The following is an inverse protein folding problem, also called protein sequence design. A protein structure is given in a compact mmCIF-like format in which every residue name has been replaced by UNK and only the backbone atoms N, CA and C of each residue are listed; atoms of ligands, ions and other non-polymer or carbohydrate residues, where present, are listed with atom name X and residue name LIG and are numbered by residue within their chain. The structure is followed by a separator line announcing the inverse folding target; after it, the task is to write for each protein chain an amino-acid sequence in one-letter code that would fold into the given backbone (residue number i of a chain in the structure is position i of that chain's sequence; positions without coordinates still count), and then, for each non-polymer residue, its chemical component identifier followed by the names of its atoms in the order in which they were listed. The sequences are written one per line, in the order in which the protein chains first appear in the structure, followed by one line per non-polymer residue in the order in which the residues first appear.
data_IF_180944523486
#
_entry.id   IF_180944523486
#
_cell.length_a   1.000
_cell.length_b   1.000
_cell.length_c   1.000
_cell.angle_alpha   90.00
_cell.angle_beta   90.00
_cell.angle_gamma   90.00
#
_symmetry.space_group_name_H-M   'P 1'
#
loop_
_entity.id
_entity.type
_entity.pdbx_description
1 polymer ?
#
# COMPACT_ATOMS: atom_id res chain seq x y z
N UNK A 1 35.51 0.25 28.34
CA UNK A 1 34.16 0.47 27.10
C UNK A 1 33.84 -0.50 26.58
N UNK A 2 33.64 -1.96 26.38
CA UNK A 2 33.50 -2.84 25.75
C UNK A 2 33.05 -2.88 24.24
N UNK A 3 33.78 -2.69 23.07
CA UNK A 3 32.48 -2.57 22.02
C UNK A 3 32.08 -4.02 21.52
N UNK A 4 30.34 -3.81 21.65
CA UNK A 4 29.66 -4.74 21.68
C UNK A 4 29.55 -4.86 20.02
N UNK A 5 29.71 -6.14 19.31
CA UNK A 5 29.89 -6.34 18.21
C UNK A 5 28.57 -6.22 17.55
N UNK A 6 28.36 -5.08 17.03
CA UNK A 6 27.06 -4.90 16.24
C UNK A 6 26.76 -5.78 14.99
N UNK A 7 26.14 -7.02 15.43
CA UNK A 7 26.08 -7.96 13.83
C UNK A 7 25.01 -6.91 13.15
N UNK A 8 25.65 -6.15 11.90
CA UNK A 8 24.50 -5.91 10.89
C UNK A 8 24.40 -7.30 9.85
N UNK A 9 23.40 -7.32 9.74
CA UNK A 9 22.90 -8.40 8.90
C UNK A 9 23.11 -8.32 7.80
N UNK A 10 24.12 -9.63 7.07
CA UNK A 10 24.06 -9.10 5.52
C UNK A 10 23.17 -9.48 4.36
N UNK A 11 22.62 -7.75 4.35
CA UNK A 11 21.70 -7.74 3.03
C UNK A 11 22.15 -8.09 1.68
N UNK A 12 22.47 -9.25 1.32
CA UNK A 12 22.99 -9.65 -0.08
C UNK A 12 22.04 -10.81 -0.37
N UNK A 13 20.82 -10.72 0.21
CA UNK A 13 20.00 -11.57 -0.68
C UNK A 13 18.69 -11.54 -0.66
N UNK A 14 17.34 -11.74 -1.46
CA UNK A 14 16.24 -11.65 -1.21
C UNK A 14 15.91 -10.15 -2.18
N UNK A 15 16.52 -9.43 -2.66
CA UNK A 15 15.94 -8.52 -3.78
C UNK A 15 15.14 -9.62 -4.50
N UNK A 16 14.23 -10.32 -4.86
CA UNK A 16 13.48 -10.96 -5.79
C UNK A 16 12.00 -11.47 -5.66
N UNK A 17 11.19 -11.28 -6.58
CA UNK A 17 9.89 -10.84 -7.13
C UNK A 17 8.74 -10.09 -6.18
N UNK A 18 8.83 -9.01 -6.27
CA UNK A 18 8.17 -7.53 -6.21
C UNK A 18 7.16 -8.18 -7.49
N UNK A 19 5.86 -8.95 -7.23
CA UNK A 19 5.05 -9.05 -8.21
C UNK A 19 4.58 -8.02 -9.06
N UNK A 20 4.49 -7.70 -10.01
CA UNK A 20 3.87 -6.70 -10.99
C UNK A 20 2.48 -6.54 -10.16
N UNK A 21 2.07 -5.40 -10.08
CA UNK A 21 0.10 -5.89 -9.84
C UNK A 21 0.31 -4.87 -11.09
N UNK A 22 -0.26 -5.52 -12.22
CA UNK A 22 -0.79 -5.46 -13.74
C UNK A 22 -1.90 -4.79 -13.15
N UNK A 23 -1.55 -2.90 -13.56
CA UNK A 23 -3.02 -2.31 -13.55
C UNK A 23 -3.81 -2.52 -14.97
N UNK A 24 -4.64 -2.77 -15.16
CA UNK A 24 -5.61 -3.57 -16.21
C UNK A 24 -6.43 -2.07 -16.27
N UNK A 25 -6.37 -1.50 -17.33
CA UNK A 25 -7.35 -0.91 -18.07
C UNK A 25 -8.41 -0.11 -17.95
N UNK A 26 -9.20 0.92 -18.38
CA UNK A 26 -9.91 2.23 -18.14
C UNK A 26 -11.42 1.15 -17.53
N UNK A 27 -11.76 2.15 -16.91
CA UNK A 27 -13.57 1.63 -16.71
C UNK A 27 -14.49 1.94 -17.68
N UNK A 28 -15.06 0.67 -18.31
CA UNK A 28 -16.30 1.62 -18.92
C UNK A 28 -17.43 2.53 -18.68
N UNK A 29 -17.58 3.16 -19.48
CA UNK A 29 -18.26 3.97 -19.28
C UNK A 29 -19.92 3.45 -18.95
N UNK A 30 -20.76 3.52 -17.68
CA UNK A 30 -22.08 3.68 -17.36
C UNK A 30 -23.19 4.16 -18.09
N UNK A 31 -23.37 3.88 -19.51
CA UNK A 31 -23.76 4.36 -20.67
C UNK A 31 -25.41 2.99 -21.12
N UNK A 32 -26.14 3.74 -20.46
CA UNK A 32 -27.45 2.73 -20.43
C UNK A 32 -27.71 1.58 -19.45
N UNK A 33 -27.18 1.87 -18.46
CA UNK A 33 -28.05 1.34 -16.90
C UNK A 33 -29.01 1.17 -16.82
N UNK A 34 -29.74 -0.21 -16.74
CA UNK A 34 -30.72 -1.13 -16.38
C UNK A 34 -31.06 -2.16 -15.85
N UNK A 35 -32.06 -2.21 -14.86
CA UNK A 35 -32.17 -3.56 -14.46
C UNK A 35 -32.25 -4.59 -15.16
N UNK A 36 -31.14 -5.20 -15.51
CA UNK A 36 -30.90 -6.47 -16.11
C UNK A 36 -29.62 -7.05 -15.92
N UNK A 37 -29.42 -8.16 -16.80
CA UNK A 37 -28.58 -9.18 -16.52
C UNK A 37 -27.19 -8.95 -17.43
N UNK A 38 -26.92 -7.79 -18.27
CA UNK A 38 -25.96 -7.72 -18.17
C UNK A 38 -25.40 -6.55 -17.50
N UNK A 39 -26.34 -5.40 -17.04
CA UNK A 39 -25.68 -4.67 -15.95
C UNK A 39 -25.57 -5.06 -14.49
N UNK A 40 -26.21 -5.98 -14.28
CA UNK A 40 -26.08 -6.81 -12.98
C UNK A 40 -24.33 -7.38 -13.13
N UNK A 41 -24.28 -7.82 -14.33
CA UNK A 41 -22.85 -9.03 -14.44
C UNK A 41 -21.71 -8.08 -14.82
N UNK A 42 -21.92 -6.93 -14.93
CA UNK A 42 -20.56 -6.10 -15.48
C UNK A 42 -19.89 -5.29 -14.04
N UNK A 43 -21.66 -4.75 -13.21
CA UNK A 43 -20.94 -4.61 -11.66
C UNK A 43 -20.73 -5.32 -11.00
N UNK A 44 -20.91 -6.42 -10.91
CA UNK A 44 -20.56 -7.76 -9.85
C UNK A 44 -18.88 -7.86 -10.31
N UNK A 45 -18.95 -8.15 -11.61
CA UNK A 45 -17.26 -8.71 -12.44
C UNK A 45 -16.74 -7.38 -11.79
N UNK A 46 -16.95 -6.17 -11.83
CA UNK A 46 -15.69 -4.78 -11.69
C UNK A 46 -15.77 -4.38 -9.75
N UNK A 47 -17.05 -5.15 -8.95
CA UNK A 47 -17.37 -5.08 -7.46
C UNK A 47 -15.69 -6.24 -7.31
N UNK A 48 -16.01 -7.63 -7.71
CA UNK A 48 -15.07 -8.90 -7.63
C UNK A 48 -13.63 -8.43 -7.76
N UNK A 49 -13.33 -7.58 -8.90
CA UNK A 49 -12.37 -7.16 -8.89
C UNK A 49 -11.70 -6.26 -8.08
N UNK A 50 -12.31 -4.97 -7.55
CA UNK A 50 -11.89 -4.20 -6.69
C UNK A 50 -11.28 -5.00 -5.40
N UNK A 51 -12.48 -6.09 -4.56
CA UNK A 51 -12.26 -7.03 -3.69
C UNK A 51 -11.08 -7.81 -4.20
N UNK A 52 -10.67 -8.51 -4.95
CA UNK A 52 -9.53 -9.41 -5.15
C UNK A 52 -8.22 -8.45 -5.31
N UNK A 53 -8.48 -7.16 -5.69
CA UNK A 53 -7.27 -5.79 -5.73
C UNK A 53 -6.78 -5.82 -4.39
N UNK A 54 -8.28 -5.64 -3.53
CA UNK A 54 -7.78 -5.00 -1.90
C UNK A 54 -6.73 -6.38 -1.22
N UNK A 55 -7.31 -7.73 -1.58
CA UNK A 55 -6.97 -9.03 -0.81
C UNK A 55 -5.62 -8.82 -1.15
N UNK A 56 -4.97 -8.78 -2.50
CA UNK A 56 -3.68 -8.81 -3.16
C UNK A 56 -2.41 -8.09 -1.92
N UNK A 57 -3.22 -6.52 -2.24
CA UNK A 57 -2.45 -5.54 -1.49
C UNK A 57 -2.64 -5.47 0.13
N UNK A 58 -3.25 -6.15 0.51
CA UNK A 58 -3.01 -6.68 2.17
C UNK A 58 -2.15 -8.03 2.21
N UNK A 59 -2.23 -8.59 1.41
CA UNK A 59 -1.04 -9.76 1.37
C UNK A 59 0.06 -9.15 1.20
N UNK A 60 0.40 -8.33 0.64
CA UNK A 60 1.62 -7.77 -0.19
C UNK A 60 1.77 -7.23 1.26
N UNK A 61 1.04 -6.19 2.04
CA UNK A 61 1.19 -5.30 2.98
C UNK A 61 1.77 -6.27 4.14
N UNK A 62 0.93 -7.13 4.42
CA UNK A 62 1.24 -8.21 5.36
C UNK A 62 2.91 -8.75 4.81
N UNK A 63 3.30 -9.09 3.97
CA UNK A 63 4.87 -9.50 3.60
C UNK A 63 5.87 -8.49 4.16
N UNK A 64 5.40 -6.94 3.63
CA UNK A 64 6.26 -6.04 3.84
C UNK A 64 6.72 -5.61 5.85
N UNK A 65 5.51 -5.90 5.98
CA UNK A 65 5.31 -5.51 7.48
C UNK A 65 5.94 -6.96 8.37
N UNK A 66 5.80 -7.85 8.25
CA UNK A 66 7.10 -8.74 8.22
C UNK A 66 8.20 -9.14 8.14
N UNK A 67 8.63 -8.83 6.92
CA UNK A 67 9.91 -8.17 6.50
C UNK A 67 10.71 -7.07 7.45
N UNK A 68 9.67 -5.60 7.84
CA UNK A 68 10.38 -4.46 8.49
C UNK A 68 10.10 -5.13 10.43
N UNK A 69 9.58 -5.96 10.64
CA UNK A 69 9.42 -6.60 12.08
C UNK A 69 11.23 -7.32 12.21
N UNK A 70 11.57 -7.69 11.29
CA UNK A 70 13.40 -8.46 11.03
C UNK A 70 13.92 -7.52 10.68
N UNK A 71 13.61 -6.45 10.19
CA UNK A 71 14.98 -4.97 10.14
C UNK A 71 14.84 -3.74 10.93
N UNK A 72 15.85 -4.13 11.72
CA UNK A 72 15.97 -3.64 13.26
C UNK A 72 17.07 -1.63 11.81
N UNK A 73 15.92 -0.84 12.41
CA UNK A 73 16.28 0.48 11.88
C UNK A 73 17.34 1.50 12.62
N UNK A 74 18.50 1.46 12.06
CA UNK A 74 19.41 2.10 12.75
C UNK A 74 19.05 3.36 13.48
N UNK A 75 18.13 4.50 12.81
CA UNK A 75 17.47 5.49 13.64
C UNK A 75 16.69 4.99 14.49
N UNK A 76 16.32 4.20 15.01
CA UNK A 76 15.45 3.39 16.11
C UNK A 76 16.14 3.26 17.40
N UNK A 77 17.88 2.76 16.80
CA UNK A 77 18.14 2.23 17.93
C UNK A 77 19.39 3.39 18.31
N UNK A 78 20.18 3.72 17.82
CA UNK A 78 21.04 5.10 17.77
C UNK A 78 20.50 6.45 17.78
N UNK A 79 20.97 7.64 18.61
CA UNK A 79 20.74 8.64 18.22
C UNK A 79 21.47 9.00 17.21
N UNK A 80 21.02 10.46 16.47
CA UNK A 80 22.17 11.04 15.68
C UNK A 80 23.40 11.24 15.68
N UNK A 81 23.74 11.19 17.12
CA UNK A 81 25.11 11.46 17.36
C UNK A 81 26.06 10.47 17.30
N UNK A 82 25.02 9.22 17.79
CA UNK A 82 25.83 8.01 17.47
C UNK A 82 25.97 7.43 16.27
N UNK A 83 24.94 7.39 15.32
CA UNK A 83 24.87 7.39 13.81
C UNK A 83 25.83 8.33 12.79
N UNK A 84 26.71 9.39 13.64
CA UNK A 84 28.12 10.26 12.88
C UNK A 84 28.61 9.51 13.32
N UNK A 85 29.09 8.81 14.76
CA UNK A 85 30.50 8.44 15.02
C UNK A 85 30.25 7.22 14.49
N UNK A 86 29.54 6.31 14.52
CA UNK A 86 29.70 5.09 13.88
C UNK A 86 29.62 4.96 12.35
N UNK A 87 29.34 6.18 11.52
CA UNK A 87 29.01 6.13 10.38
C UNK A 87 30.75 6.14 10.19
N UNK A 88 31.75 7.40 10.73
CA UNK A 88 32.73 7.34 10.77
C UNK A 88 33.90 5.91 10.84
N UNK A 89 33.63 5.29 11.44
CA UNK A 89 34.22 3.78 11.46
C UNK A 89 34.00 3.48 10.09
N UNK A 90 35.16 3.14 9.64
CA UNK A 90 35.36 2.89 7.95
C UNK A 90 34.85 0.99 7.38
N UNK A 91 34.42 0.58 8.72
CA UNK A 91 33.60 -1.14 8.69
C UNK A 91 32.40 -0.99 8.25
N UNK A 92 32.37 -0.01 9.05
CA UNK A 92 30.73 0.34 8.81
C UNK A 92 29.99 1.10 7.75
N UNK A 93 30.91 1.92 6.90
CA UNK A 93 30.40 3.02 6.02
C UNK A 93 29.45 2.20 5.10
N UNK A 94 30.14 0.90 4.33
CA UNK A 94 29.08 0.39 3.28
C UNK A 94 28.01 -0.35 3.66
N UNK A 95 27.97 -0.85 4.87
CA UNK A 95 26.46 -1.14 5.42
C UNK A 95 25.66 0.03 5.64
N UNK A 96 26.11 1.16 6.35
CA UNK A 96 25.15 2.21 6.76
C UNK A 96 24.94 2.88 5.03
N UNK A 97 25.87 3.12 4.17
CA UNK A 97 25.12 3.75 2.81
C UNK A 97 24.37 2.31 1.93
N UNK A 98 24.50 1.25 2.04
CA UNK A 98 23.49 -0.04 1.74
C UNK A 98 22.05 0.38 2.40
N UNK A 99 22.23 -0.02 3.71
CA UNK A 99 20.95 0.67 4.82
C UNK A 99 20.34 2.32 4.14
N UNK A 100 20.79 3.03 3.65
CA UNK A 100 20.25 4.30 3.43
C UNK A 100 19.80 4.25 1.95
N UNK A 101 20.24 3.55 1.11
CA UNK A 101 19.64 3.27 -0.20
C UNK A 101 18.71 2.24 -0.21
N UNK A 102 18.86 1.50 0.58
CA UNK A 102 17.40 0.38 1.07
C UNK A 102 16.52 1.09 1.51
N UNK A 103 16.33 1.90 2.27
CA UNK A 103 15.26 2.72 3.40
C UNK A 103 15.13 4.20 1.94
N UNK A 104 15.57 4.73 1.39
CA UNK A 104 14.96 5.42 0.02
C UNK A 104 14.20 4.48 -0.67
N UNK A 105 14.87 3.82 -1.43
CA UNK A 105 13.52 2.50 -2.17
C UNK A 105 12.79 1.87 -1.04
N UNK A 106 12.48 1.59 -0.53
CA UNK A 106 11.89 1.66 0.63
C UNK A 106 9.87 2.19 0.81
N UNK A 107 10.81 3.75 1.13
CA UNK A 107 10.17 4.51 0.92
C UNK A 107 9.03 5.03 0.01
N UNK A 108 10.30 5.22 -1.14
CA UNK A 108 9.34 5.26 -2.46
C UNK A 108 8.21 3.99 -3.06
N UNK A 109 8.80 3.05 -2.70
CA UNK A 109 8.08 1.64 -3.32
C UNK A 109 6.37 1.98 -2.38
N UNK A 110 6.62 1.93 -1.26
CA UNK A 110 5.57 1.74 -0.35
C UNK A 110 4.78 3.39 -0.65
N UNK A 111 5.13 3.93 -0.76
CA UNK A 111 4.50 5.65 -0.82
C UNK A 111 3.82 5.43 -2.54
N UNK A 112 4.61 4.40 -3.66
CA UNK A 112 3.54 4.69 -4.62
C UNK A 112 2.44 3.76 -4.58
N UNK A 113 3.18 2.68 -3.94
CA UNK A 113 1.64 1.42 -3.42
C UNK A 113 0.34 1.99 -2.79
N UNK A 114 0.23 3.10 -1.84
CA UNK A 114 0.00 4.55 -1.43
C UNK A 114 -0.75 4.97 -2.08
N UNK A 115 -0.55 5.73 -3.17
CA UNK A 115 -1.00 6.36 -4.34
C UNK A 115 -2.01 5.32 -5.07
N UNK A 116 -2.00 4.51 -5.53
CA UNK A 116 -2.24 3.71 -6.21
C UNK A 116 -3.33 3.05 -5.25
N UNK A 117 -3.18 2.55 -3.95
CA UNK A 117 -4.71 2.35 -2.96
C UNK A 117 -5.61 3.80 -2.83
N UNK A 118 -4.80 4.88 -2.95
CA UNK A 118 -6.09 5.69 -2.91
C UNK A 118 -6.63 6.08 -4.48
N UNK A 119 -6.33 5.69 -5.42
CA UNK A 119 -7.02 5.64 -6.99
C UNK A 119 -7.92 4.64 -6.62
N UNK A 120 -7.36 3.14 -6.34
CA UNK A 120 -8.97 2.23 -5.66
C UNK A 120 -10.02 2.28 -4.86
N UNK A 121 -9.70 3.23 -4.07
CA UNK A 121 -10.69 3.98 -3.12
C UNK A 121 -11.89 4.33 -3.85
N UNK A 122 -11.58 5.34 -4.92
CA UNK A 122 -12.07 6.04 -5.52
C UNK A 122 -12.47 5.29 -6.31
N UNK A 123 -12.26 4.39 -7.33
CA UNK A 123 -13.01 3.31 -7.95
C UNK A 123 -14.05 3.03 -7.39
N UNK A 124 -13.55 2.30 -6.02
CA UNK A 124 -14.80 1.83 -4.91
C UNK A 124 -15.82 2.58 -5.13
N UNK A 125 -15.77 3.71 -4.44
CA UNK A 125 -16.57 5.06 -4.57
C UNK A 125 -17.67 5.05 -5.99
N UNK A 126 -16.56 4.97 -7.01
CA UNK A 126 -17.34 4.98 -8.52
C UNK A 126 -18.15 3.53 -8.55
N UNK A 127 -17.91 2.63 -8.18
CA UNK A 127 -18.53 1.23 -8.14
C UNK A 127 -19.68 1.54 -6.90
N UNK A 128 -19.95 2.07 -6.09
CA UNK A 128 -21.34 2.26 -4.67
C UNK A 128 -22.36 3.17 -5.78
N UNK A 129 -21.44 4.22 -6.48
CA UNK A 129 -22.83 5.08 -7.09
C UNK A 129 -23.21 4.29 -8.36
N UNK A 130 -22.37 3.27 -9.21
CA UNK A 130 -23.12 2.51 -10.15
C UNK A 130 -24.23 1.69 -9.65
N UNK A 131 -23.92 0.70 -8.26
CA UNK A 131 -24.77 -0.02 -7.70
C UNK A 131 -25.75 0.68 -7.16
N UNK A 132 -26.07 1.93 -6.54
CA UNK A 132 -26.94 3.03 -6.54
C UNK A 132 -28.23 3.60 -7.34
N UNK A 133 -27.33 3.38 -8.63
CA UNK A 133 -28.15 3.78 -9.75
C UNK A 133 -28.66 2.32 -10.28
N UNK A 134 -27.85 1.24 -10.45
CA UNK A 134 -28.98 0.19 -10.36
C UNK A 134 -29.90 -0.72 -9.85
N UNK A 135 -30.09 -0.06 -8.12
CA UNK A 135 -31.02 -0.16 -7.41
C UNK A 135 -32.53 0.79 -7.64
N UNK A 136 -32.23 1.68 -8.15
CA UNK A 136 -33.13 2.72 -8.63
C UNK A 136 -33.77 2.14 -9.89
N UNK A 137 -32.95 1.98 -10.52
CA UNK A 137 -33.22 1.29 -12.20
C UNK A 137 -34.56 -0.32 -11.59
N UNK A 138 -34.01 -1.03 -10.59
CA UNK A 138 -34.21 -2.20 -10.30
C UNK A 138 -35.99 -1.70 -9.25
N UNK A 139 -36.05 -0.65 -8.59
CA UNK A 139 -36.83 -0.18 -7.99
C UNK A 139 -38.29 0.26 -9.17
N UNK A 140 -37.38 1.00 -10.05
CA UNK A 140 -38.72 1.43 -10.93
C UNK A 140 -39.08 0.65 -11.64
N UNK A 141 -38.41 -0.88 -12.16
CA UNK A 141 -39.13 -2.06 -12.63
C UNK A 141 -39.60 -3.15 -11.89
N UNK A 142 -40.24 -2.43 -10.30
CA UNK A 142 -40.58 -3.61 -9.47
C UNK A 142 -40.05 -4.82 -9.02
N UNK A 143 -38.48 -4.94 -9.34
CA UNK A 143 -37.83 -5.83 -9.51
C UNK A 143 -36.95 -5.58 -7.91
N UNK A 144 -37.67 -5.87 -7.14
CA UNK A 144 -37.33 -5.84 -5.49
C UNK A 144 -36.08 -6.64 -5.01
N UNK A 145 -36.13 -7.64 -5.24
CA UNK A 145 -35.19 -8.62 -4.93
C UNK A 145 -33.51 -8.11 -5.27
N UNK A 146 -33.77 -7.67 -6.56
CA UNK A 146 -32.42 -7.05 -7.45
C UNK A 146 -32.74 -5.44 -6.48
N UNK A 147 -33.20 -4.98 -6.37
CA UNK A 147 -32.99 -3.54 -5.73
C UNK A 147 -32.79 -3.43 -4.44
N UNK A 148 -33.05 -4.67 -3.44
CA UNK A 148 -32.12 -4.97 -1.67
C UNK A 148 -30.74 -5.76 -2.01
N UNK A 149 -30.75 -6.34 -3.34
CA UNK A 149 -29.17 -7.18 -3.38
C UNK A 149 -28.64 -5.90 -3.71
N UNK A 150 -28.39 -4.81 -4.58
CA UNK A 150 -28.00 -3.73 -5.69
C UNK A 150 -27.36 -2.49 -4.40
N UNK A 151 -28.55 -2.57 -3.52
CA UNK A 151 -28.45 -1.94 -2.03
C UNK A 151 -27.28 -2.10 -1.35
N UNK A 152 -27.48 -3.53 -0.85
CA UNK A 152 -26.35 -3.86 -0.17
C UNK A 152 -25.04 -3.98 -0.69
N UNK A 153 -24.78 -3.86 -2.13
CA UNK A 153 -23.44 -3.92 -2.77
C UNK A 153 -23.23 -2.85 -2.81
N UNK A 154 -23.82 -1.55 -2.55
CA UNK A 154 -23.77 0.21 -2.42
C UNK A 154 -23.28 0.10 -1.38
N UNK A 155 -23.41 -0.60 -0.39
CA UNK A 155 -22.98 -0.44 1.53
C UNK A 155 -21.29 -0.98 1.08
N UNK A 156 -21.38 -2.28 0.79
CA UNK A 156 -19.79 -3.12 0.40
C UNK A 156 -19.06 -2.26 -0.35
N UNK A 157 -19.73 -1.39 -1.58
CA UNK A 157 -18.56 -0.71 -2.32
C UNK A 157 -18.14 0.13 -1.37
N UNK A 158 -18.86 1.09 -0.74
CA UNK A 158 -18.47 2.17 0.02
C UNK A 158 -17.82 1.63 1.72
N UNK A 159 -17.71 0.71 1.96
CA UNK A 159 -16.99 0.03 2.56
C UNK A 159 -15.35 -0.46 2.61
N UNK A 160 -15.78 -0.90 1.01
CA UNK A 160 -14.50 -1.32 0.53
C UNK A 160 -13.35 0.18 0.11
N UNK A 161 -14.26 1.22 0.02
CA UNK A 161 -13.40 1.90 -0.12
C UNK A 161 -12.59 2.85 1.13
N UNK A 162 -13.25 2.66 2.46
CA UNK A 162 -12.78 3.05 3.23
C UNK A 162 -11.94 2.15 3.49
N UNK A 163 -12.09 0.78 3.39
CA UNK A 163 -11.07 -0.40 3.83
C UNK A 163 -9.64 -0.01 2.96
N UNK A 164 -9.72 0.41 1.50
CA UNK A 164 -8.51 0.81 1.03
C UNK A 164 -7.86 2.40 1.31
N UNK A 165 -8.24 3.24 2.01
CA UNK A 165 -8.16 4.39 2.51
C UNK A 165 -7.42 4.07 3.95
N UNK A 166 -7.89 3.09 4.72
CA UNK A 166 -7.04 2.80 6.09
C UNK A 166 -5.77 1.75 5.25
N UNK A 167 -5.96 0.78 4.47
CA UNK A 167 -4.76 0.53 3.95
C UNK A 167 -3.68 1.38 3.53
N UNK A 168 -4.02 2.49 2.79
CA UNK A 168 -3.01 3.70 2.52
C UNK A 168 -2.64 4.34 3.34
N UNK A 169 -3.30 4.75 4.27
CA UNK A 169 -2.96 5.17 5.55
C UNK A 169 -1.45 4.59 6.60
N UNK A 170 -1.71 2.90 6.23
CA UNK A 170 -0.84 1.99 6.69
C UNK A 170 0.52 1.84 5.95
N UNK A 171 0.58 1.95 4.61
CA UNK A 171 1.47 2.12 3.75
C UNK A 171 2.12 3.48 3.92
N UNK A 172 1.78 4.50 4.10
CA UNK A 172 2.38 5.84 4.89
C UNK A 172 2.57 5.85 5.84
N UNK A 173 2.34 4.97 6.84
CA UNK A 173 2.65 4.70 8.41
C UNK A 173 3.82 4.35 7.98
N UNK A 174 4.51 3.00 7.54
CA UNK A 174 5.37 2.66 7.13
C UNK A 174 6.78 2.87 6.50
N UNK A 175 5.77 3.60 4.92
CA UNK A 175 6.98 4.60 4.35
C UNK A 175 7.85 5.70 5.08
N UNK A 176 6.97 6.44 6.46
CA UNK A 176 7.57 7.46 6.90
C UNK A 176 8.62 7.09 8.17
N UNK A 177 8.72 5.63 8.18
CA UNK A 177 9.74 5.27 9.37
C UNK A 177 11.02 4.75 8.47
N UNK A 178 10.75 4.52 7.39
CA UNK A 178 11.98 4.65 6.51
C UNK A 178 12.52 5.75 5.83
N UNK A 179 11.51 7.31 5.59
CA UNK A 179 12.11 8.26 5.58
C UNK A 179 12.70 8.93 6.68
N UNK A 180 12.23 8.48 7.70
CA UNK A 180 13.09 8.65 9.05
C UNK A 180 14.63 8.24 9.13
N UNK A 181 14.36 6.67 8.62
CA UNK A 181 15.78 6.38 9.10
C UNK A 181 16.88 6.97 7.60
N UNK A 182 15.95 7.22 6.87
CA UNK A 182 17.19 7.43 5.33
C UNK A 182 17.79 9.12 5.70
N UNK A 183 16.89 10.01 6.23
CA UNK A 183 17.33 11.33 6.21
C UNK A 183 18.51 11.59 7.86
N UNK A 184 17.88 10.37 8.87
CA UNK A 184 18.94 10.47 9.86
C UNK A 184 20.51 10.24 9.09
N UNK A 185 20.49 8.85 8.24
CA UNK A 185 21.65 7.85 8.14
C UNK A 185 22.63 9.13 6.57
N UNK A 186 21.28 9.96 5.83
CA UNK A 186 22.04 11.50 5.18
C UNK A 186 22.68 12.54 6.11
N UNK A 187 22.15 12.40 7.10
CA UNK A 187 22.44 13.30 8.12
C UNK A 187 24.24 13.30 8.98
N UNK A 188 23.78 11.68 9.06
CA UNK A 188 25.03 11.24 9.58
C UNK A 188 26.06 10.98 8.62
N UNK A 189 25.78 10.94 7.53
CA UNK A 189 26.94 11.12 6.37
C UNK A 189 27.50 12.24 5.71
N UNK A 190 27.10 13.38 5.97
CA UNK A 190 26.75 14.81 5.40
C UNK A 190 27.71 15.56 6.76
N UNK A 191 27.74 15.00 7.76
CA UNK A 191 28.19 15.62 8.76
C UNK A 191 29.79 15.32 9.21
N UNK A 192 30.41 14.75 8.36
CA UNK A 192 31.58 13.89 8.18
C UNK A 192 32.48 14.71 6.57
N UNK A 193 31.79 15.68 6.03
CA UNK A 193 32.66 17.09 5.32
C UNK A 193 32.55 18.18 6.24
#
# INVERSE_FOLDING_TARGET
MKANNVKIVNVKTIMTKWTLVWLLTPFSAFAGLKCDHASWNDNLTQFNRLESNYNQYVETFNALLTEHKQRQLLSQTFSLHELTLLWRAQNNQRAFQDQLKASIQYHEELTNKAKALAKLSKESIWMANGWEKLAEKCEISDEKANQITAEWYQVNASQLAKDYTQLETQYLGLARLYDREANALRFAQNSLQ
#
